data_IF_825818780944
#
_entry.id   IF_825818780944
#
_cell.length_a   1.000
_cell.length_b   1.000
_cell.length_c   1.000
_cell.angle_alpha   90.00
_cell.angle_beta   90.00
_cell.angle_gamma   90.00
#
_symmetry.space_group_name_H-M   'P 1'
#
loop_
_entity.id
_entity.type
_entity.pdbx_description
1 polymer ?
#
# COMPACT_ATOMS: atom_id res chain seq x y z
N UNK A 1 -7.78 8.37 -34.21
CA UNK A 1 -7.92 9.56 -35.31
C UNK A 1 -6.62 9.00 -36.13
N UNK A 2 -6.53 8.47 -36.88
CA UNK A 2 -5.18 8.50 -38.08
C UNK A 2 -4.26 9.66 -38.28
N UNK A 3 -3.55 10.31 -37.45
CA UNK A 3 -3.22 11.73 -38.45
C UNK A 3 -1.86 11.49 -39.36
N UNK A 4 -1.71 11.37 -41.04
CA UNK A 4 -0.72 11.45 -41.71
C UNK A 4 0.00 12.73 -41.83
N UNK A 5 1.43 12.96 -41.78
CA UNK A 5 1.75 14.62 -42.48
C UNK A 5 2.82 14.33 -43.33
N UNK A 6 2.56 15.39 -44.03
CA UNK A 6 3.85 15.55 -44.76
C UNK A 6 4.34 17.47 -44.55
N UNK A 7 5.67 17.06 -45.09
CA UNK A 7 6.68 18.09 -45.01
C UNK A 7 6.60 19.58 -43.78
N UNK A 8 8.04 19.22 -43.35
CA UNK A 8 8.91 20.29 -42.25
C UNK A 8 8.76 21.19 -42.03
N UNK A 9 8.39 22.05 -43.35
CA UNK A 9 7.73 23.78 -43.19
C UNK A 9 6.69 23.93 -42.45
N UNK A 10 5.92 22.89 -42.29
CA UNK A 10 4.94 23.47 -41.79
C UNK A 10 4.61 22.60 -40.36
N UNK A 11 5.69 21.35 -40.10
CA UNK A 11 5.60 20.64 -38.27
C UNK A 11 6.43 21.94 -37.73
N UNK A 12 7.28 22.06 -37.81
CA UNK A 12 8.32 23.19 -37.27
C UNK A 12 7.40 24.50 -36.47
N UNK A 13 6.59 24.88 -37.07
CA UNK A 13 5.81 26.19 -37.16
C UNK A 13 4.37 25.46 -36.34
N UNK A 14 4.35 24.42 -36.65
CA UNK A 14 2.82 23.83 -36.12
C UNK A 14 2.98 23.50 -34.44
N UNK A 15 4.28 23.17 -34.16
CA UNK A 15 4.74 22.47 -33.09
C UNK A 15 5.30 24.19 -32.29
N UNK A 16 5.56 25.03 -32.50
CA UNK A 16 5.79 26.13 -31.93
C UNK A 16 4.50 26.52 -31.73
N UNK A 17 3.34 26.93 -32.11
CA UNK A 17 2.35 27.19 -32.09
C UNK A 17 1.51 26.51 -30.88
N UNK A 18 1.64 24.86 -30.89
CA UNK A 18 1.04 23.99 -29.76
C UNK A 18 1.30 24.23 -28.29
N UNK A 19 2.31 25.40 -27.95
CA UNK A 19 2.72 25.51 -26.69
C UNK A 19 1.62 26.00 -25.53
N UNK A 20 0.15 26.49 -26.60
CA UNK A 20 -0.82 27.46 -25.54
C UNK A 20 -1.97 26.80 -25.94
N UNK A 21 -2.49 26.10 -26.44
CA UNK A 21 -4.20 25.32 -26.37
C UNK A 21 -4.25 23.73 -26.71
N UNK A 22 -5.05 23.45 -25.35
CA UNK A 22 -5.64 22.17 -25.19
C UNK A 22 -6.55 21.71 -26.95
N UNK A 23 -6.20 20.44 -27.34
CA UNK A 23 -6.51 19.82 -28.53
C UNK A 23 -8.57 20.35 -28.53
N UNK A 24 -8.47 21.14 -29.66
CA UNK A 24 -9.86 20.68 -30.21
C UNK A 24 -9.64 21.30 -32.00
N UNK A 25 -9.94 20.00 -32.51
CA UNK A 25 -10.35 19.97 -34.01
C UNK A 25 -9.10 20.24 -35.08
N UNK A 26 -9.22 19.30 -35.75
CA UNK A 26 -8.20 19.23 -37.17
C UNK A 26 -8.28 17.85 -37.97
N UNK A 27 -8.69 18.75 -39.55
CA UNK A 27 -9.21 18.27 -40.14
C UNK A 27 -9.36 16.87 -41.01
N UNK A 28 -9.93 15.88 -41.68
CA UNK A 28 -9.87 14.95 -42.28
C UNK A 28 -9.00 14.79 -43.60
N UNK A 29 -7.98 14.90 -43.83
CA UNK A 29 -6.73 14.29 -45.55
C UNK A 29 -7.07 13.16 -45.50
N UNK A 30 -7.93 12.05 -45.94
CA UNK A 30 -7.46 10.98 -46.35
C UNK A 30 -6.17 10.70 -47.27
N UNK A 31 -5.35 10.41 -47.19
CA UNK A 31 -4.30 9.70 -47.93
C UNK A 31 -4.46 8.12 -47.68
N UNK A 32 -4.78 7.45 -48.74
CA UNK A 32 -4.81 6.27 -48.89
C UNK A 32 -3.36 5.50 -48.46
N UNK A 33 -3.06 5.00 -47.72
CA UNK A 33 -1.65 4.39 -46.79
C UNK A 33 -2.36 3.00 -47.04
N UNK A 34 -2.58 2.10 -47.59
CA UNK A 34 -3.16 1.16 -48.33
C UNK A 34 -1.83 0.47 -48.49
N UNK A 35 -0.84 -0.09 -47.94
CA UNK A 35 0.98 -1.57 -48.12
C UNK A 35 2.20 -0.52 -47.24
N UNK A 36 1.93 0.81 -46.63
CA UNK A 36 3.46 0.70 -45.93
C UNK A 36 2.99 0.49 -44.47
N UNK A 37 3.98 -0.09 -43.82
CA UNK A 37 4.20 -0.27 -42.19
C UNK A 37 4.84 0.45 -41.67
N UNK A 38 4.16 1.36 -40.84
CA UNK A 38 4.93 2.53 -40.28
C UNK A 38 6.28 2.08 -39.45
N UNK A 39 7.14 2.68 -39.42
CA UNK A 39 8.38 2.06 -38.75
C UNK A 39 8.21 2.60 -37.34
N UNK A 40 7.83 3.39 -36.90
CA UNK A 40 7.29 3.48 -35.58
C UNK A 40 6.12 4.49 -35.30
N UNK A 41 5.26 3.74 -34.22
CA UNK A 41 3.84 3.95 -33.90
C UNK A 41 3.95 4.90 -31.85
N UNK A 42 3.80 5.88 -32.49
CA UNK A 42 3.42 6.85 -31.08
C UNK A 42 2.10 6.53 -30.44
N UNK A 43 1.66 6.37 -28.99
CA UNK A 43 0.11 6.04 -28.81
C UNK A 43 -0.26 6.89 -27.66
N UNK A 44 -0.74 8.23 -27.82
CA UNK A 44 -0.74 9.27 -27.07
C UNK A 44 -2.42 9.16 -26.80
N UNK A 45 -3.19 9.29 -25.43
CA UNK A 45 -4.29 9.18 -25.03
C UNK A 45 -5.39 9.35 -26.03
N UNK A 46 -5.32 10.24 -26.96
CA UNK A 46 -6.21 10.52 -27.83
C UNK A 46 -6.52 9.92 -29.14
N UNK A 47 -4.79 9.91 -29.39
CA UNK A 47 -3.82 9.28 -30.76
C UNK A 47 -2.95 8.67 -31.10
N UNK A 48 -2.83 8.42 -32.35
CA UNK A 48 -1.70 7.09 -33.00
C UNK A 48 -1.35 8.22 -33.69
N UNK A 49 0.61 8.17 -33.96
CA UNK A 49 1.10 9.09 -34.22
C UNK A 49 1.96 8.04 -35.19
N UNK A 50 2.09 7.75 -36.25
CA UNK A 50 2.31 6.86 -37.25
C UNK A 50 3.48 7.35 -37.97
N UNK A 51 4.63 6.81 -38.17
CA UNK A 51 5.87 7.37 -38.60
C UNK A 51 6.60 6.82 -39.39
N UNK A 52 6.29 7.03 -40.97
CA UNK A 52 6.44 6.64 -42.31
C UNK A 52 7.96 7.17 -42.60
N UNK A 53 8.77 6.21 -43.04
CA UNK A 53 10.15 6.05 -43.42
C UNK A 53 9.98 7.39 -44.81
N UNK A 54 10.37 8.16 -44.32
CA UNK A 54 9.41 9.53 -45.41
C UNK A 54 11.39 10.72 -45.75
N UNK A 55 12.37 9.97 -45.55
CA UNK A 55 13.49 10.69 -45.63
C UNK A 55 13.73 11.74 -44.30
N UNK A 56 13.05 11.80 -43.34
CA UNK A 56 13.53 12.87 -42.28
C UNK A 56 14.41 12.28 -40.84
N UNK A 57 14.82 13.62 -40.55
CA UNK A 57 15.66 12.82 -39.35
C UNK A 57 14.73 12.63 -37.92
N UNK A 58 14.37 11.67 -37.69
CA UNK A 58 13.36 12.02 -36.57
C UNK A 58 14.06 12.24 -35.31
N UNK A 59 15.27 12.26 -34.96
CA UNK A 59 15.59 13.03 -33.90
C UNK A 59 15.17 14.20 -33.93
N UNK A 60 15.47 15.13 -35.07
CA UNK A 60 15.29 16.75 -34.50
C UNK A 60 13.95 16.68 -34.53
N UNK A 61 13.00 15.62 -34.51
CA UNK A 61 11.43 15.37 -34.17
C UNK A 61 11.18 15.26 -32.94
N UNK A 62 11.42 14.22 -32.93
CA UNK A 62 11.73 14.28 -30.96
C UNK A 62 12.26 15.23 -29.81
N UNK A 63 13.47 15.84 -30.54
CA UNK A 63 13.64 17.18 -29.68
C UNK A 63 13.09 18.08 -29.60
N UNK A 64 11.90 18.11 -30.39
CA UNK A 64 10.52 19.28 -30.63
C UNK A 64 9.16 18.85 -29.53
N UNK A 65 9.37 16.96 -29.09
CA UNK A 65 8.48 16.87 -28.98
C UNK A 65 8.78 16.50 -27.28
N UNK A 66 7.46 17.01 -26.47
CA UNK A 66 7.35 16.87 -24.94
C UNK A 66 7.28 15.28 -25.15
N UNK A 67 7.71 14.08 -24.62
CA UNK A 67 7.73 12.41 -24.98
C UNK A 67 6.83 12.98 -23.50
N UNK A 68 5.33 12.07 -23.17
CA UNK A 68 4.52 12.09 -22.59
C UNK A 68 5.52 10.36 -21.71
N UNK A 69 6.18 10.53 -20.58
CA UNK A 69 6.44 9.57 -19.87
C UNK A 69 5.40 8.12 -19.41
N UNK A 70 4.32 8.71 -19.20
CA UNK A 70 3.19 7.85 -18.78
C UNK A 70 3.28 6.92 -19.97
N UNK A 71 3.37 7.14 -21.26
CA UNK A 71 3.31 6.28 -22.31
C UNK A 71 3.67 5.12 -22.11
N UNK A 72 3.83 4.28 -22.80
CA UNK A 72 4.25 2.54 -22.68
C UNK A 72 5.70 3.02 -23.81
N UNK A 73 6.52 3.12 -23.75
CA UNK A 73 8.07 3.27 -23.83
C UNK A 73 8.53 2.18 -24.52
N UNK A 74 8.89 1.52 -25.52
CA UNK A 74 9.89 0.37 -25.73
C UNK A 74 11.81 0.72 -25.80
N UNK A 75 11.99 -0.50 -24.69
CA UNK A 75 13.43 -0.21 -24.38
C UNK A 75 14.07 0.48 -25.74
N UNK A 76 13.73 -0.31 -27.11
CA UNK A 76 14.74 -0.20 -28.51
C UNK A 76 14.01 1.79 -28.63
N UNK A 77 13.09 1.98 -28.39
CA UNK A 77 12.85 3.85 -28.83
C UNK A 77 13.48 4.13 -27.84
N UNK A 78 13.54 3.71 -26.14
CA UNK A 78 14.60 4.45 -25.24
C UNK A 78 16.49 4.37 -26.02
N UNK A 79 16.38 3.56 -26.24
CA UNK A 79 18.04 3.69 -26.96
C UNK A 79 18.16 3.95 -27.96
N UNK A 80 17.19 4.36 -28.93
CA UNK A 80 17.53 5.81 -30.55
C UNK A 80 17.52 7.25 -29.49
N UNK A 81 16.60 7.36 -28.75
CA UNK A 81 16.40 8.85 -28.31
C UNK A 81 17.03 8.73 -26.60
N UNK A 82 17.75 8.27 -26.99
CA UNK A 82 18.84 8.40 -25.14
C UNK A 82 19.10 10.00 -24.26
N UNK A 83 19.67 10.66 -25.74
CA UNK A 83 19.98 11.42 -25.75
C UNK A 83 18.56 12.87 -25.36
N UNK A 84 17.05 12.67 -25.76
CA UNK A 84 16.25 13.61 -25.79
C UNK A 84 15.07 13.47 -24.77
N UNK A 85 15.63 12.24 -24.22
CA UNK A 85 14.27 11.82 -23.13
C UNK A 85 14.77 11.69 -21.88
N UNK A 86 13.57 12.23 -21.17
CA UNK A 86 13.92 12.60 -19.17
C UNK A 86 13.98 11.31 -18.70
N UNK A 87 15.37 11.01 -17.94
CA UNK A 87 15.56 9.73 -17.93
C UNK A 87 15.14 9.60 -16.79
N UNK A 88 14.73 10.49 -15.42
CA UNK A 88 13.94 10.35 -14.40
C UNK A 88 12.41 10.11 -14.61
N UNK A 89 11.95 10.12 -15.60
CA UNK A 89 10.52 10.40 -15.96
C UNK A 89 10.55 8.68 -16.29
N UNK A 90 11.76 8.41 -17.04
CA UNK A 90 11.43 6.95 -17.80
C UNK A 90 11.77 6.24 -17.20
N UNK A 91 12.49 6.38 -15.64
CA UNK A 91 13.30 4.99 -14.83
C UNK A 91 11.91 5.15 -13.95
N UNK A 92 11.41 5.96 -13.74
CA UNK A 92 10.05 6.17 -12.85
C UNK A 92 8.88 5.13 -13.30
N UNK A 93 8.69 4.99 -14.45
CA UNK A 93 6.94 5.15 -15.35
C UNK A 93 7.46 3.65 -16.26
N UNK A 94 8.56 3.21 -16.82
CA UNK A 94 8.80 2.42 -17.41
C UNK A 94 9.20 1.58 -16.66
N UNK A 95 9.15 0.31 -17.19
CA UNK A 95 9.43 -1.29 -17.25
C UNK A 95 10.87 -1.23 -17.83
N UNK A 96 12.04 -1.47 -17.20
CA UNK A 96 13.37 -1.68 -17.33
C UNK A 96 13.45 -3.05 -16.64
N UNK A 97 14.17 -3.95 -18.27
CA UNK A 97 15.09 -5.55 -18.06
C UNK A 97 16.75 -4.62 -17.00
N UNK A 98 16.84 -5.53 -15.85
CA UNK A 98 18.01 -5.35 -15.16
C UNK A 98 19.34 -5.12 -16.56
N UNK A 99 19.28 -5.96 -17.64
CA UNK A 99 20.19 -5.58 -18.63
C UNK A 99 20.43 -4.37 -19.20
N UNK A 100 18.91 -3.90 -19.59
CA UNK A 100 18.92 -2.25 -20.26
C UNK A 100 19.47 -1.37 -18.92
N UNK A 101 19.26 -1.70 -17.68
CA UNK A 101 19.63 -0.48 -16.86
C UNK A 101 21.08 -0.71 -16.48
N UNK A 102 21.69 -2.00 -16.74
CA UNK A 102 23.29 -1.95 -16.75
C UNK A 102 23.55 -0.81 -17.75
N UNK A 103 23.12 -1.51 -19.03
CA UNK A 103 23.38 -0.63 -20.36
C UNK A 103 23.74 1.08 -19.96
N UNK A 104 22.78 1.60 -19.45
CA UNK A 104 22.24 2.76 -19.14
C UNK A 104 22.42 3.24 -17.52
N UNK A 105 23.50 2.28 -16.87
CA UNK A 105 23.90 2.67 -15.36
C UNK A 105 24.07 4.12 -15.18
N UNK A 106 24.47 5.05 -15.99
CA UNK A 106 25.39 6.15 -16.00
C UNK A 106 23.68 7.18 -16.31
N UNK A 107 22.99 6.96 -16.90
CA UNK A 107 21.52 7.47 -17.05
C UNK A 107 20.50 7.68 -15.79
N UNK A 108 20.54 6.32 -15.96
CA UNK A 108 19.33 6.39 -15.19
C UNK A 108 18.93 7.20 -13.35
N UNK A 109 17.93 7.30 -13.34
CA UNK A 109 17.79 7.72 -11.70
C UNK A 109 17.55 6.82 -10.87
N UNK A 110 19.00 6.36 -10.22
CA UNK A 110 18.70 4.92 -9.23
C UNK A 110 18.02 5.47 -8.04
N UNK A 111 17.63 6.49 -8.13
CA UNK A 111 16.02 6.74 -7.04
C UNK A 111 14.77 6.43 -6.98
N UNK A 112 14.22 6.17 -8.87
CA UNK A 112 13.36 6.09 -9.44
C UNK A 112 13.35 4.09 -9.79
N UNK A 113 14.72 4.32 -10.30
CA UNK A 113 14.74 2.28 -10.06
C UNK A 113 15.26 2.02 -9.28
N UNK A 114 15.09 2.09 -7.62
CA UNK A 114 15.53 1.38 -6.61
C UNK A 114 13.66 1.41 -6.41
N UNK A 115 13.03 2.03 -6.19
CA UNK A 115 12.01 2.36 -5.95
C UNK A 115 10.57 1.79 -6.88
N UNK A 116 10.68 1.74 -8.25
CA UNK A 116 9.58 1.74 -9.23
C UNK A 116 10.34 0.38 -9.93
N UNK A 117 10.97 -0.46 -10.32
CA UNK A 117 11.92 -1.42 -10.82
C UNK A 117 11.66 -2.43 -9.61
N UNK A 118 11.34 -4.20 -10.15
CA UNK A 118 11.61 -5.29 -9.59
C UNK A 118 13.16 -5.52 -9.92
N UNK A 119 13.72 -5.40 -8.83
CA UNK A 119 14.95 -5.69 -8.66
C UNK A 119 15.48 -6.59 -8.46
N UNK A 120 16.46 -8.19 -8.51
CA UNK A 120 17.20 -9.02 -8.09
C UNK A 120 18.26 -8.90 -6.54
N UNK A 121 18.58 -9.34 -5.91
CA UNK A 121 19.58 -9.52 -5.26
C UNK A 121 21.00 -9.45 -5.79
N UNK A 122 20.78 -10.22 -6.20
CA UNK A 122 22.20 -9.94 -7.29
C UNK A 122 22.19 -9.04 -7.93
N UNK A 123 21.64 -8.49 -9.01
CA UNK A 123 21.33 -6.99 -9.31
C UNK A 123 21.96 -5.95 -8.26
N UNK A 124 21.11 -5.67 -7.01
CA UNK A 124 21.00 -4.69 -6.13
C UNK A 124 22.79 -5.00 -5.41
N UNK A 125 23.33 -6.39 -5.39
CA UNK A 125 24.73 -6.44 -4.74
C UNK A 125 26.11 -5.88 -5.72
N UNK A 126 25.79 -5.87 -7.24
CA UNK A 126 26.52 -5.51 -8.25
C UNK A 126 25.98 -4.06 -8.19
N UNK A 127 24.90 -3.31 -8.05
CA UNK A 127 24.94 -1.93 -8.21
C UNK A 127 24.73 -1.44 -6.58
N UNK A 128 25.10 -2.10 -5.75
CA UNK A 128 25.28 -1.67 -3.90
C UNK A 128 25.60 0.26 -3.79
N UNK A 129 26.45 0.39 -4.56
CA UNK A 129 26.71 1.84 -4.15
C UNK A 129 25.95 2.70 -4.87
N UNK A 130 25.14 2.16 -5.70
CA UNK A 130 24.51 3.33 -7.25
C UNK A 130 22.85 3.11 -6.25
N UNK A 131 22.53 2.12 -5.68
CA UNK A 131 20.86 1.68 -5.04
C UNK A 131 20.47 2.95 -4.65
N UNK A 132 19.45 3.03 -3.97
CA UNK A 132 18.58 4.07 -2.93
C UNK A 132 18.11 3.03 -2.37
N UNK A 133 19.03 2.92 -0.74
CA UNK A 133 18.87 1.43 -0.09
C UNK A 133 17.49 2.00 1.01
N UNK A 134 17.27 3.16 0.86
CA UNK A 134 15.79 3.37 1.30
C UNK A 134 14.46 2.72 0.63
N UNK A 135 14.43 3.27 -0.42
CA UNK A 135 13.83 2.55 -1.64
C UNK A 135 14.24 1.38 -1.25
N UNK A 136 15.25 0.46 -1.50
CA UNK A 136 15.80 -0.88 -1.70
C UNK A 136 15.02 -1.55 -0.58
N UNK A 137 14.88 -1.07 0.61
CA UNK A 137 14.65 -1.77 1.81
C UNK A 137 13.21 -1.34 1.93
N UNK A 138 12.47 -0.58 1.33
CA UNK A 138 11.02 0.00 1.22
C UNK A 138 10.14 -0.93 0.22
N UNK A 139 10.70 -1.17 -0.96
CA UNK A 139 10.05 -1.26 -2.01
C UNK A 139 10.05 -2.67 -2.80
N UNK A 140 11.45 -3.16 -2.28
CA UNK A 140 11.96 -4.38 -2.47
C UNK A 140 12.04 -5.73 -1.79
N UNK A 141 11.62 -6.55 -2.14
CA UNK A 141 11.39 -8.00 -0.81
C UNK A 141 13.18 -8.66 -1.37
N UNK A 142 13.25 -8.78 -0.05
CA UNK A 142 15.02 -8.49 0.19
C UNK A 142 14.64 -10.08 1.58
N UNK A 143 15.74 -11.35 1.07
CA UNK A 143 15.56 -12.02 2.12
C UNK A 143 16.53 -11.64 3.04
N UNK A 144 16.48 -12.19 4.39
CA UNK A 144 17.13 -12.02 5.36
C UNK A 144 18.99 -12.22 5.00
N UNK A 145 18.87 -12.86 4.52
CA UNK A 145 20.58 -13.16 3.98
C UNK A 145 20.95 -11.91 3.63
N UNK A 146 20.23 -11.17 2.68
CA UNK A 146 20.86 -10.40 1.78
C UNK A 146 20.68 -9.07 2.88
N UNK A 147 19.47 -9.33 3.63
CA UNK A 147 19.59 -8.20 5.08
C UNK A 147 20.86 -7.69 5.72
N UNK A 148 21.19 -9.38 6.11
CA UNK A 148 22.59 -9.59 6.72
C UNK A 148 23.67 -8.64 6.28
N UNK A 149 24.17 -9.21 4.89
CA UNK A 149 25.08 -8.98 3.78
C UNK A 149 25.16 -7.34 3.83
N UNK A 150 23.99 -6.50 4.22
CA UNK A 150 23.95 -4.63 3.73
C UNK A 150 23.25 -4.43 5.17
N UNK A 151 23.74 -5.19 5.95
CA UNK A 151 23.45 -4.88 7.76
C UNK A 151 23.04 -2.98 7.99
N UNK A 152 24.52 -2.93 7.31
CA UNK A 152 24.69 -1.25 7.70
C UNK A 152 24.14 -0.41 6.74
N UNK A 153 23.93 -0.51 5.44
CA UNK A 153 23.21 0.50 4.76
C UNK A 153 21.34 0.03 4.65
N UNK A 154 20.97 -0.70 4.90
CA UNK A 154 19.67 -1.18 4.74
C UNK A 154 18.73 0.10 6.03
N UNK A 155 18.00 0.70 5.52
CA UNK A 155 16.90 1.02 6.26
C UNK A 155 16.07 -0.06 7.43
N UNK A 156 16.56 0.17 8.34
CA UNK A 156 16.33 -0.70 9.85
C UNK A 156 14.78 -0.87 9.88
N UNK A 157 14.46 0.30 9.76
CA UNK A 157 12.55 1.15 10.19
C UNK A 157 11.73 0.18 8.90
N UNK A 158 12.44 0.57 7.64
CA UNK A 158 11.08 -0.21 6.67
C UNK A 158 11.37 -1.10 6.44
N UNK A 159 12.63 -1.85 6.83
CA UNK A 159 13.19 -3.54 6.94
C UNK A 159 11.89 -4.34 8.11
N UNK A 160 11.84 -3.69 9.46
CA UNK A 160 10.98 -4.30 10.17
C UNK A 160 9.19 -3.93 9.86
N UNK A 161 8.98 -2.59 8.78
CA UNK A 161 8.02 -2.61 8.82
C UNK A 161 7.59 -3.60 7.47
N UNK A 162 8.03 -3.98 6.31
CA UNK A 162 7.94 -4.08 5.04
C UNK A 162 7.99 -5.71 4.47
N UNK A 163 9.56 -6.12 5.81
CA UNK A 163 9.76 -7.50 5.41
C UNK A 163 9.44 -8.68 6.05
N UNK A 164 8.91 -10.35 5.53
CA UNK A 164 8.55 -10.42 6.58
C UNK A 164 9.80 -11.15 7.11
N UNK A 165 10.22 -10.94 8.36
CA UNK A 165 11.17 -11.22 9.11
C UNK A 165 11.29 -12.57 10.09
N UNK A 166 11.80 -13.40 10.45
CA UNK A 166 11.61 -14.43 11.08
C UNK A 166 12.02 -14.34 12.55
N UNK A 167 11.49 -14.41 13.92
CA UNK A 167 11.82 -14.69 15.39
C UNK A 167 13.34 -14.90 15.10
N UNK A 168 14.13 -16.07 14.99
CA UNK A 168 15.27 -15.96 14.83
C UNK A 168 16.37 -14.72 14.35
N UNK A 169 15.50 -14.12 13.50
CA UNK A 169 16.65 -12.90 12.74
C UNK A 169 16.14 -11.38 13.46
N UNK A 170 15.06 -11.61 13.88
CA UNK A 170 14.42 -10.31 15.11
C UNK A 170 15.27 -10.60 16.13
N UNK A 171 15.31 -11.67 17.10
CA UNK A 171 16.55 -12.28 18.16
C UNK A 171 17.81 -11.29 17.85
N UNK A 172 18.38 -11.94 16.60
CA UNK A 172 19.99 -11.23 15.98
C UNK A 172 19.47 -10.00 16.02
N UNK A 173 19.22 -9.27 15.42
CA UNK A 173 18.80 -7.72 15.27
C UNK A 173 17.99 -6.72 16.18
N UNK A 174 17.99 -7.22 17.16
CA UNK A 174 16.69 -6.28 18.57
C UNK A 174 16.90 -4.95 18.73
N UNK A 175 18.52 -4.69 18.98
CA UNK A 175 18.73 -3.40 18.84
C UNK A 175 19.35 -1.86 17.83
N UNK A 176 18.65 -3.47 16.45
CA UNK A 176 18.62 -2.30 15.53
C UNK A 176 17.00 -2.25 14.83
N UNK A 177 16.10 -3.34 15.05
CA UNK A 177 14.57 -3.17 14.31
C UNK A 177 14.03 -1.99 15.19
N UNK A 178 12.77 -1.73 14.51
CA UNK A 178 11.60 -0.91 15.37
C UNK A 178 10.40 -1.40 15.86
N UNK A 179 10.54 -1.58 17.32
CA UNK A 179 9.75 -2.55 17.74
C UNK A 179 8.52 -2.20 17.66
N UNK A 180 7.81 -0.77 17.26
CA UNK A 180 6.65 -0.46 17.08
C UNK A 180 6.19 -1.58 15.74
N UNK A 181 7.03 -1.50 14.64
CA UNK A 181 6.64 -2.66 13.38
C UNK A 181 6.79 -3.73 13.45
N UNK A 182 7.41 -4.29 14.58
CA UNK A 182 7.70 -5.72 14.67
C UNK A 182 6.24 -5.98 15.34
N UNK A 183 5.70 -5.36 16.21
CA UNK A 183 4.61 -5.72 17.31
C UNK A 183 3.27 -5.40 16.41
N UNK A 184 3.53 -4.60 15.22
CA UNK A 184 1.82 -4.35 14.56
C UNK A 184 2.29 -5.24 12.70
N UNK A 185 3.16 -5.69 12.48
CA UNK A 185 3.31 -5.89 11.46
C UNK A 185 4.18 -7.30 11.41
N UNK A 186 4.26 -7.92 12.15
CA UNK A 186 5.07 -9.40 12.20
C UNK A 186 4.34 -10.59 12.61
N UNK A 187 4.24 -12.04 12.66
CA UNK A 187 4.00 -12.72 12.70
C UNK A 187 4.58 -13.30 14.49
N UNK A 188 4.17 -12.62 15.42
CA UNK A 188 4.73 -13.27 17.01
C UNK A 188 4.19 -14.52 17.37
N UNK A 189 5.38 -15.74 17.90
CA UNK A 189 5.03 -16.07 18.85
C UNK A 189 4.31 -15.88 20.29
N UNK A 190 3.40 -16.44 21.21
CA UNK A 190 3.48 -16.12 22.69
C UNK A 190 5.00 -16.22 23.18
N UNK A 191 5.35 -16.91 23.00
CA UNK A 191 7.00 -17.25 23.45
C UNK A 191 7.57 -16.26 23.33
N UNK A 192 8.12 -15.53 21.80
CA UNK A 192 8.54 -14.66 21.91
C UNK A 192 7.95 -13.49 22.26
N UNK A 193 6.42 -12.80 22.12
CA UNK A 193 6.18 -11.53 23.11
C UNK A 193 6.74 -11.54 24.45
N UNK A 194 6.53 -12.96 25.11
CA UNK A 194 7.15 -13.12 26.26
C UNK A 194 8.68 -12.76 26.53
N UNK A 195 9.26 -13.15 25.52
CA UNK A 195 11.11 -13.22 25.97
C UNK A 195 11.29 -11.45 25.66
N UNK A 196 10.64 -10.79 24.78
CA UNK A 196 10.63 -9.53 24.20
C UNK A 196 9.53 -8.85 25.24
N UNK A 197 8.70 -9.32 26.42
CA UNK A 197 7.71 -8.00 26.78
C UNK A 197 8.26 -6.93 27.20
N UNK A 198 9.29 -6.29 27.57
CA UNK A 198 9.69 -4.87 27.22
C UNK A 198 9.61 -4.17 26.57
N UNK A 199 9.89 -4.71 25.11
CA UNK A 199 10.32 -4.19 24.20
C UNK A 199 9.23 -4.03 22.91
N UNK A 200 8.24 -4.73 23.11
CA UNK A 200 7.15 -5.04 22.11
C UNK A 200 5.81 -3.91 22.82
N UNK A 201 5.43 -3.49 21.94
CA UNK A 201 4.13 -2.85 21.68
C UNK A 201 2.88 -3.11 22.08
N UNK A 202 2.43 -2.96 23.28
CA UNK A 202 1.65 -4.04 23.87
C UNK A 202 0.16 -3.96 23.34
N UNK A 203 -0.16 -2.35 23.52
CA UNK A 203 -1.46 -2.14 21.94
C UNK A 203 -1.26 -2.50 21.22
N UNK A 204 -0.54 -2.81 20.03
CA UNK A 204 -0.47 -3.22 18.72
C UNK A 204 -0.46 -4.80 18.76
N UNK A 205 0.49 -5.70 20.41
CA UNK A 205 -0.10 -6.59 20.20
C UNK A 205 -1.50 -7.02 20.71
N UNK A 206 -1.98 -6.86 21.71
CA UNK A 206 -3.74 -6.86 21.30
C UNK A 206 -4.51 -6.62 20.72
N UNK A 207 -3.87 -5.67 19.39
CA UNK A 207 -4.93 -5.99 18.55
C UNK A 207 -4.53 -6.68 17.17
N UNK A 208 -3.11 -7.00 16.90
CA UNK A 208 -2.83 -7.25 15.74
C UNK A 208 -2.32 -8.85 15.65
N UNK A 209 -1.84 -9.18 17.29
CA UNK A 209 -1.61 -10.76 17.13
C UNK A 209 -2.62 -11.36 17.90
N UNK A 210 -2.70 -13.09 16.94
CA UNK A 210 -3.66 -14.10 18.02
C UNK A 210 -2.84 -14.65 19.31
N UNK A 211 -3.70 -13.56 20.24
CA UNK A 211 -3.26 -14.25 21.52
C UNK A 211 -3.90 -15.00 22.17
N UNK A 212 -3.71 -16.45 23.15
CA UNK A 212 -4.61 -17.26 24.01
C UNK A 212 -4.68 -16.11 24.98
N UNK A 213 -6.71 -16.89 25.59
CA UNK A 213 -6.87 -16.42 26.99
C UNK A 213 -6.10 -16.79 28.06
N UNK A 214 -4.61 -17.45 27.75
CA UNK A 214 -4.30 -18.04 29.24
C UNK A 214 -2.49 -17.39 28.84
N UNK A 215 -2.30 -16.48 27.98
CA UNK A 215 -1.33 -15.29 27.57
C UNK A 215 -1.91 -14.44 27.98
N UNK A 216 -2.98 -14.22 27.56
CA UNK A 216 -3.89 -12.41 28.13
C UNK A 216 -3.81 -12.95 29.88
N UNK A 217 -4.20 -13.81 30.54
CA UNK A 217 -4.16 -13.81 32.05
C UNK A 217 -2.85 -13.78 32.46
N UNK A 218 -1.86 -14.01 32.28
CA UNK A 218 -0.44 -13.88 32.34
C UNK A 218 -0.47 -12.69 32.19
N UNK A 219 -0.43 -11.93 31.27
CA UNK A 219 -0.38 -10.70 31.03
C UNK A 219 -1.54 -9.20 30.97
N UNK A 220 -2.07 -9.68 32.22
CA UNK A 220 -3.35 -8.78 32.19
C UNK A 220 -3.15 -7.44 32.01
N UNK A 221 -2.08 -7.14 32.74
CA UNK A 221 -2.07 -5.91 33.15
C UNK A 221 -0.88 -5.24 32.16
N UNK A 222 -0.54 -5.45 31.26
CA UNK A 222 0.34 -5.05 30.18
C UNK A 222 -0.40 -4.90 28.86
N UNK A 223 -1.43 -6.02 28.37
CA UNK A 223 -2.84 -5.84 27.05
C UNK A 223 -3.07 -4.82 27.67
N UNK A 224 -4.01 -3.90 26.44
CA UNK A 224 -5.10 -2.85 26.45
C UNK A 224 -6.25 -3.79 25.80
N UNK A 225 -7.02 -3.54 27.26
CA UNK A 225 -8.37 -4.36 27.48
C UNK A 225 -9.31 -3.89 26.22
N UNK A 226 -9.55 -2.74 25.41
CA UNK A 226 -9.98 -2.55 24.74
C UNK A 226 -10.04 -3.19 23.21
N UNK A 227 -8.70 -3.00 22.94
CA UNK A 227 -7.82 -4.02 21.76
C UNK A 227 -8.36 -5.82 22.50
N UNK A 228 -8.18 -5.94 22.93
CA UNK A 228 -8.19 -7.59 23.79
C UNK A 228 -9.86 -7.55 23.55
N UNK A 229 -11.11 -6.81 24.09
CA UNK A 229 -12.25 -6.79 23.62
C UNK A 229 -12.87 -6.60 22.30
N UNK A 230 -12.31 -6.23 21.41
CA UNK A 230 -12.76 -6.10 20.27
C UNK A 230 -12.19 -7.43 18.92
N UNK A 231 -10.67 -7.54 19.45
CA UNK A 231 -10.03 -7.64 17.83
C UNK A 231 -9.53 -9.37 18.77
N UNK A 232 -9.75 -9.80 19.72
CA UNK A 232 -9.28 -10.82 20.06
C UNK A 232 -10.73 -12.10 20.37
N UNK A 233 -10.77 -13.63 19.69
CA UNK A 233 -11.83 -14.35 20.44
C UNK A 233 -12.09 -14.96 21.76
N UNK A 234 -12.80 -14.61 22.67
CA UNK A 234 -12.95 -14.59 24.14
C UNK A 234 -13.91 -15.28 24.15
N UNK A 235 -13.71 -16.31 25.28
CA UNK A 235 -15.13 -17.29 26.09
C UNK A 235 -16.10 -16.33 26.84
N UNK A 236 -16.90 -16.83 27.02
CA UNK A 236 -17.31 -16.21 28.20
C UNK A 236 -17.36 -16.26 29.03
N UNK A 237 -16.49 -17.22 29.56
CA UNK A 237 -16.20 -17.74 30.97
C UNK A 237 -14.94 -16.77 30.99
N UNK A 238 -14.00 -16.57 30.45
CA UNK A 238 -13.36 -15.23 30.36
C UNK A 238 -13.89 -14.24 30.17
N UNK A 239 -14.46 -13.83 29.44
CA UNK A 239 -15.03 -12.60 29.66
C UNK A 239 -15.69 -12.48 31.34
N UNK A 240 -16.35 -13.67 31.90
CA UNK A 240 -16.90 -13.41 33.02
C UNK A 240 -15.54 -13.13 34.36
N UNK A 241 -14.73 -13.56 33.90
CA UNK A 241 -13.32 -13.96 34.90
C UNK A 241 -13.10 -11.88 35.32
N UNK A 242 -13.22 -11.73 34.11
CA UNK A 242 -11.96 -10.38 33.69
C UNK A 242 -13.19 -9.18 33.64
N UNK A 243 -14.30 -9.39 34.17
CA UNK A 243 -15.82 -8.68 33.93
C UNK A 243 -15.39 -6.81 34.26
N UNK A 244 -14.54 -6.78 35.17
CA UNK A 244 -14.20 -5.62 35.99
C UNK A 244 -12.73 -4.68 34.91
N UNK A 245 -12.42 -5.61 33.75
CA UNK A 245 -11.59 -4.95 32.94
C UNK A 245 -11.58 -4.89 31.59
N UNK A 246 -12.75 -5.82 31.11
CA UNK A 246 -13.47 -5.64 29.70
C UNK A 246 -14.26 -4.75 29.02
N UNK A 247 -14.15 -4.07 28.15
CA UNK A 247 -14.69 -3.30 27.62
C UNK A 247 -16.41 -4.01 27.04
N UNK A 248 -16.86 -4.06 27.96
CA UNK A 248 -18.27 -4.00 27.45
C UNK A 248 -18.80 -3.53 25.90
N UNK A 249 -18.77 -2.40 25.63
CA UNK A 249 -19.18 -2.28 24.28
C UNK A 249 -18.26 -3.22 23.54
N UNK A 250 -17.41 -3.37 23.38
CA UNK A 250 -16.66 -3.93 22.01
C UNK A 250 -16.95 -5.39 22.34
N UNK A 251 -17.08 -6.09 23.86
CA UNK A 251 -17.63 -7.14 23.96
C UNK A 251 -18.82 -7.56 22.84
N UNK A 252 -19.98 -6.57 23.61
CA UNK A 252 -21.46 -7.00 22.62
C UNK A 252 -21.29 -6.52 20.99
N UNK A 253 -20.23 -5.63 20.60
CA UNK A 253 -20.23 -5.66 19.10
C UNK A 253 -19.35 -6.45 18.54
N UNK A 254 -18.47 -6.90 18.92
CA UNK A 254 -17.20 -8.17 18.47
C UNK A 254 -17.52 -9.35 19.09
N UNK A 255 -17.96 -9.53 20.27
CA UNK A 255 -18.10 -11.06 20.51
C UNK A 255 -19.12 -12.01 20.22
N UNK A 256 -19.62 -13.14 19.38
CA UNK A 256 -20.28 -14.56 19.47
C UNK A 256 -20.80 -14.55 20.84
N UNK A 257 -21.49 -14.30 21.46
CA UNK A 257 -22.01 -14.47 22.51
C UNK A 257 -23.63 -14.87 22.95
N UNK A 258 -23.75 -15.97 23.82
CA UNK A 258 -24.82 -16.00 24.39
C UNK A 258 -25.92 -14.94 24.44
N UNK A 259 -27.37 -15.58 24.09
CA UNK A 259 -28.60 -14.81 24.84
C UNK A 259 -28.43 -14.83 26.16
N UNK A 260 -28.00 -15.44 27.05
CA UNK A 260 -27.87 -15.66 28.18
C UNK A 260 -27.24 -14.80 28.93
N UNK A 261 -25.89 -14.73 28.64
CA UNK A 261 -24.73 -14.36 28.91
C UNK A 261 -25.00 -12.85 28.47
N UNK A 262 -25.97 -12.36 27.82
CA UNK A 262 -26.25 -10.74 27.37
C UNK A 262 -27.10 -10.41 28.33
N UNK A 263 -28.35 -11.30 29.06
CA UNK A 263 -29.07 -10.75 29.59
C UNK A 263 -28.40 -10.81 30.80
N UNK A 264 -27.40 -11.49 31.14
CA UNK A 264 -26.61 -11.06 32.58
C UNK A 264 -25.69 -10.12 32.65
N UNK A 265 -25.69 -9.48 31.31
CA UNK A 265 -24.01 -8.68 31.76
C UNK A 265 -24.66 -7.34 31.07
N UNK A 266 -25.80 -7.40 30.53
CA UNK A 266 -26.73 -5.83 29.89
C UNK A 266 -26.37 -4.57 30.81
N UNK A 267 -26.48 -4.64 31.61
CA UNK A 267 -26.68 -3.73 33.16
C UNK A 267 -25.18 -2.91 32.83
N UNK A 268 -24.31 -3.94 32.57
CA UNK A 268 -22.74 -2.81 32.33
C UNK A 268 -22.27 -2.22 31.36
N UNK A 269 -23.52 -1.79 30.13
CA UNK A 269 -23.41 -0.79 29.46
C UNK A 269 -24.50 0.48 29.93
N UNK A 270 -23.72 1.84 29.52
CA UNK A 270 -24.63 2.17 28.88
C UNK A 270 -25.62 3.16 28.07
N UNK A 271 -26.89 2.47 27.67
CA UNK A 271 -27.53 1.94 26.92
C UNK A 271 -27.76 3.16 25.80
N UNK A 272 -28.29 4.27 27.21
CA UNK A 272 -28.45 5.57 26.49
C UNK A 272 -27.59 6.46 25.47
N UNK A 273 -25.80 5.99 26.32
CA UNK A 273 -24.88 6.50 25.68
C UNK A 273 -24.35 5.64 24.37
N UNK A 274 -24.29 4.42 24.31
CA UNK A 274 -23.50 3.79 23.83
C UNK A 274 -24.20 2.90 22.95
N UNK A 275 -25.92 3.16 22.91
CA UNK A 275 -26.59 2.44 21.63
C UNK A 275 -26.54 2.89 20.42
N UNK A 276 -25.90 3.68 19.45
CA UNK A 276 -25.54 4.09 18.19
C UNK A 276 -24.57 3.43 18.10
N UNK A 277 -23.76 2.95 18.63
CA UNK A 277 -22.51 2.34 18.71
C UNK A 277 -22.43 0.49 18.72
N UNK A 278 -23.62 -0.41 19.11
CA UNK A 278 -23.74 -0.93 19.08
C UNK A 278 -24.85 -1.78 18.43
N UNK A 279 -24.05 -2.84 17.18
CA UNK A 279 -24.89 -3.20 16.33
C UNK A 279 -24.95 -4.45 17.04
N UNK A 280 -26.66 -4.59 17.96
CA UNK A 280 -27.29 -5.62 18.09
C UNK A 280 -27.99 -6.66 17.74
N UNK A 281 -27.39 -7.89 17.31
CA UNK A 281 -28.19 -9.29 16.55
C UNK A 281 -29.81 -9.02 16.44
N UNK A 282 -31.00 -9.34 16.33
CA UNK A 282 -32.29 -9.05 15.56
C UNK A 282 -32.68 -9.78 16.90
N UNK A 283 -32.04 -11.18 17.53
CA UNK A 283 -32.86 -11.66 18.49
C UNK A 283 -32.64 -10.94 20.15
N UNK A 284 -31.94 -10.16 20.19
CA UNK A 284 -31.58 -8.93 21.50
C UNK A 284 -32.30 -7.84 21.24
N UNK A 285 -33.00 -7.39 20.54
CA UNK A 285 -33.39 -5.79 19.96
C UNK A 285 -34.57 -5.85 20.60
N UNK A 286 -35.50 -7.14 21.28
CA UNK A 286 -36.89 -7.29 22.10
C UNK A 286 -36.53 -7.37 23.23
N UNK A 287 -35.42 -8.02 23.71
CA UNK A 287 -34.88 -8.00 25.37
C UNK A 287 -34.05 -6.60 25.25
N UNK A 288 -33.88 -5.08 24.74
CA UNK A 288 -33.50 -4.32 24.94
C UNK A 288 -34.59 -3.28 24.91
N UNK A 289 -35.09 -3.54 24.32
CA UNK A 289 -37.10 -3.03 24.01
C UNK A 289 -37.65 -3.61 25.23
N UNK A 290 -37.79 -4.37 25.81
CA UNK A 290 -38.42 -5.09 26.57
C UNK A 290 -37.95 -4.45 27.94
N UNK A 291 -36.03 -4.46 28.36
CA UNK A 291 -35.24 -3.64 28.92
C UNK A 291 -35.81 -2.04 29.06
N UNK A 292 -35.91 -1.63 27.98
CA UNK A 292 -36.42 -0.26 27.84
C UNK A 292 -37.72 -0.05 28.55
N UNK A 293 -38.37 -0.70 28.96
CA UNK A 293 -39.66 -0.91 29.80
C UNK A 293 -39.87 -0.77 30.57
N UNK A 294 -39.37 -2.56 31.39
CA UNK A 294 -38.92 -2.47 32.77
C UNK A 294 -38.33 -1.69 33.54
N UNK A 295 -36.97 -1.38 33.22
CA UNK A 295 -36.21 -0.51 34.04
C UNK A 295 -36.76 0.60 34.16
N UNK A 296 -36.95 1.18 35.16
CA UNK A 296 -37.71 2.88 35.42
C UNK A 296 -36.14 3.48 34.58
N UNK A 297 -35.70 3.62 33.40
CA UNK A 297 -34.81 4.54 33.05
C UNK A 297 -35.39 5.73 32.93
N UNK A 298 -34.78 6.84 32.77
CA UNK A 298 -35.54 8.62 32.88
C UNK A 298 -36.05 8.64 31.15
N UNK A 299 -37.64 8.79 31.59
CA UNK A 299 -38.16 8.68 29.96
C UNK A 299 -37.62 9.18 28.89
N UNK A 300 -37.63 8.61 27.40
CA UNK A 300 -36.81 9.09 26.26
C UNK A 300 -38.57 9.44 25.62
N UNK A 301 -38.17 10.78 25.07
CA UNK A 301 -39.24 11.03 23.82
C UNK A 301 -38.74 9.88 22.44
N UNK A 302 -39.88 9.67 21.52
CA UNK A 302 -40.27 8.77 20.88
C UNK A 302 -38.56 9.29 19.32
N UNK A 303 -38.20 10.62 19.47
CA UNK A 303 -37.94 10.94 17.93
C UNK A 303 -36.08 10.43 18.17
N UNK A 304 -35.82 9.33 18.53
CA UNK A 304 -34.41 9.10 18.35
C UNK A 304 -34.26 7.94 17.48
N UNK A 305 -35.52 7.26 17.24
CA UNK A 305 -35.48 5.83 16.51
C UNK A 305 -35.07 6.32 14.93
N UNK A 306 -34.34 5.64 14.22
CA UNK A 306 -33.82 5.64 12.63
C UNK A 306 -33.81 4.15 12.56
N UNK A 307 -34.41 3.80 11.68
CA UNK A 307 -34.78 1.98 11.48
C UNK A 307 -33.38 1.63 10.68
#
# INVERSE_FOLDING_TARGET
>A
MTLNFYCLNHLSKFLKDLDHLNFCRLLDLKINVNNITPSYRLFMQNYIIEFYDTGYDLKEIVKHLKINPYQRLTQKFIREFQDHIDWKCVSSFQEFSEEFIKEFADKVDWTEVSKSQRLSEGFIKEFQHAVDWYSISSCQELSEKCIIEFQDRVNWRQVSKRQALSEPFIRRFKDRIDWHYISEHQELSEGFIQEFENCVNWCLISRHQEISEEFIRKFKDSVDWSDISSNQKLSEEFIKEFAERVDWRNIFSCQDVSCEFFKEFMNRINWKKDWVYVELPKEFIDIVDHAKTVCKFPKWSNDDVHF
#
